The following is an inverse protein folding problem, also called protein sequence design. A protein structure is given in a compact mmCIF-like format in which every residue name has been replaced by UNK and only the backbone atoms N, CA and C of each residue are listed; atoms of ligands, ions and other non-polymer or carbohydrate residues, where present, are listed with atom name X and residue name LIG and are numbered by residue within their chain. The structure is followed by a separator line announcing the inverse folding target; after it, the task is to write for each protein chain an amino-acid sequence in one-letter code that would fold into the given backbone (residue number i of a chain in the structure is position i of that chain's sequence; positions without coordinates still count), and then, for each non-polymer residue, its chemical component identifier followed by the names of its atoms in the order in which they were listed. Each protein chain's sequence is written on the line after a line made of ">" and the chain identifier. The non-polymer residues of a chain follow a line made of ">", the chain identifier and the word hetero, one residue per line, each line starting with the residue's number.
data_IF_828464892611
#
_entry.id   IF_828464892611
#
_cell.length_a   1.000
_cell.length_b   1.000
_cell.length_c   1.000
_cell.angle_alpha   90.00
_cell.angle_beta   90.00
_cell.angle_gamma   90.00
#
_symmetry.space_group_name_H-M   'P 1'
#
loop_
_entity.id
_entity.type
_entity.pdbx_description
1 polymer ?
#
# COMPACT_ATOMS: atom_id res chain seq x y z
N UNK A 1 -1.68 4.72 -23.84
CA UNK A 1 -2.40 3.59 -22.92
C UNK A 1 -4.00 4.47 -22.34
N UNK A 2 -5.39 4.26 -22.62
CA UNK A 2 -6.25 5.07 -22.08
C UNK A 2 -6.97 3.88 -20.83
N UNK A 3 -6.83 4.83 -19.79
CA UNK A 3 -6.53 3.62 -18.22
C UNK A 3 -8.79 4.15 -18.05
N UNK A 4 -8.82 2.38 -18.12
CA UNK A 4 -10.13 2.01 -18.10
C UNK A 4 -10.83 2.24 -16.28
N UNK A 5 -11.93 2.82 -16.30
CA UNK A 5 -12.64 3.81 -14.95
C UNK A 5 -13.62 2.15 -14.70
N UNK A 6 -13.98 1.64 -15.23
CA UNK A 6 -14.90 0.75 -15.21
C UNK A 6 -14.50 -0.83 -15.00
N UNK A 7 -13.59 -1.14 -15.27
CA UNK A 7 -12.84 -2.16 -15.05
C UNK A 7 -11.51 -2.44 -14.38
N UNK A 8 -11.55 -1.17 -13.52
CA UNK A 8 -10.35 -1.11 -12.48
C UNK A 8 -9.72 -2.23 -11.44
N UNK A 9 -8.63 -2.49 -11.47
CA UNK A 9 -8.40 -3.28 -10.90
C UNK A 9 -8.10 -2.92 -8.99
N UNK A 10 -8.40 -3.74 -8.00
CA UNK A 10 -8.96 -3.10 -6.67
C UNK A 10 -7.83 -3.99 -5.36
N UNK A 11 -6.99 -3.32 -5.12
CA UNK A 11 -6.03 -3.17 -4.12
C UNK A 11 -6.71 -3.16 -2.98
N UNK A 12 -6.47 -3.93 -1.85
CA UNK A 12 -6.95 -3.55 -0.35
C UNK A 12 -5.75 -4.03 0.47
N UNK A 13 -5.02 -3.35 1.18
CA UNK A 13 -3.90 -3.14 2.17
C UNK A 13 -4.23 -2.92 3.24
N UNK A 14 -3.56 -4.00 4.15
CA UNK A 14 -4.01 -4.04 5.59
C UNK A 14 -2.70 -5.08 6.20
N UNK A 15 -2.62 -4.93 7.46
CA UNK A 15 -1.79 -5.89 8.36
C UNK A 15 -2.20 -7.06 9.09
N UNK A 16 -3.63 -6.84 8.95
CA UNK A 16 -4.67 -8.18 9.68
C UNK A 16 -5.13 -9.06 8.47
N UNK A 17 -4.56 -8.77 6.76
CA UNK A 17 -4.73 -9.67 5.90
C UNK A 17 -4.00 -11.23 6.58
N UNK A 18 -5.10 -12.04 6.06
CA UNK A 18 -5.10 -13.66 6.77
C UNK A 18 -4.05 -13.83 8.18
N UNK A 19 -4.00 -13.02 9.13
CA UNK A 19 -3.42 -12.77 10.20
C UNK A 19 -4.49 -11.93 10.95
N UNK A 20 -4.82 -12.82 12.37
CA UNK A 20 -5.95 -12.20 13.03
C UNK A 20 -5.00 -11.56 14.13
N UNK A 21 -5.19 -9.92 14.33
CA UNK A 21 -4.42 -9.23 15.37
C UNK A 21 -5.13 -8.25 15.85
N UNK A 22 -6.47 -7.77 15.42
CA UNK A 22 -7.36 -7.15 16.38
C UNK A 22 -8.57 -7.33 15.11
N UNK A 23 -9.55 -6.34 15.13
CA UNK A 23 -10.75 -5.49 14.73
C UNK A 23 -10.49 -5.64 13.44
N UNK A 24 -9.51 -5.45 12.79
CA UNK A 24 -9.99 -5.24 11.39
C UNK A 24 -9.79 -6.51 10.28
N UNK A 25 -9.41 -7.94 11.01
CA UNK A 25 -9.36 -8.61 10.80
C UNK A 25 -11.07 -8.98 9.93
N UNK A 26 -11.67 -8.90 10.87
CA UNK A 26 -13.06 -9.06 10.86
C UNK A 26 -14.16 -8.26 10.60
N UNK A 27 -13.33 -7.33 10.02
CA UNK A 27 -14.06 -6.18 8.78
C UNK A 27 -13.65 -6.59 7.54
N UNK A 28 -12.51 -7.05 7.32
CA UNK A 28 -11.82 -7.67 5.79
C UNK A 28 -12.98 -8.70 5.86
N UNK A 29 -12.86 -9.91 6.68
CA UNK A 29 -13.83 -10.94 6.90
C UNK A 29 -15.33 -10.92 6.23
N UNK A 30 -16.32 -9.79 6.78
CA UNK A 30 -17.31 -9.57 6.64
C UNK A 30 -17.22 -8.67 5.54
N UNK A 31 -16.44 -8.22 4.70
CA UNK A 31 -16.47 -7.62 3.48
C UNK A 31 -16.32 -8.11 2.64
N UNK A 32 -15.19 -9.28 2.38
CA UNK A 32 -15.00 -10.09 1.64
C UNK A 32 -16.11 -10.68 0.87
N UNK A 33 -16.86 -11.01 0.94
CA UNK A 33 -17.80 -11.90 -0.06
C UNK A 33 -18.38 -10.81 -0.88
N UNK A 34 -19.28 -9.61 -0.22
CA UNK A 34 -19.60 -8.44 -1.29
C UNK A 34 -18.65 -8.06 -2.22
N UNK A 35 -17.55 -8.05 -1.81
CA UNK A 35 -16.60 -7.10 -2.42
C UNK A 35 -15.92 -8.16 -3.90
N UNK A 36 -16.09 -9.68 -3.28
CA UNK A 36 -15.57 -10.59 -4.69
C UNK A 36 -16.81 -10.85 -4.91
N UNK A 37 -17.98 -10.62 -5.43
CA UNK A 37 -19.31 -10.83 -5.56
C UNK A 37 -18.59 -9.69 -6.93
N UNK A 38 -18.80 -8.21 -6.44
CA UNK A 38 -18.22 -7.12 -7.79
C UNK A 38 -17.16 -7.02 -8.55
N UNK A 39 -15.95 -7.34 -7.72
CA UNK A 39 -15.05 -7.49 -8.18
C UNK A 39 -14.46 -8.71 -8.77
N UNK A 40 -14.87 -10.23 -8.62
CA UNK A 40 -14.42 -11.49 -8.68
C UNK A 40 -12.58 -11.34 -8.78
N UNK A 41 -12.15 -11.33 -9.91
CA UNK A 41 -10.41 -11.63 -9.99
C UNK A 41 -9.57 -10.57 -10.04
N UNK A 42 -10.50 -9.09 -9.92
CA UNK A 42 -9.75 -7.96 -10.18
C UNK A 42 -9.62 -7.64 -8.48
N UNK A 43 -10.03 -8.42 -7.68
CA UNK A 43 -9.95 -8.04 -6.04
C UNK A 43 -8.57 -8.98 -5.88
N UNK A 44 -7.70 -7.72 -5.10
CA UNK A 44 -6.53 -8.54 -4.12
C UNK A 44 -6.43 -8.15 -3.35
N UNK A 45 -6.26 -8.57 -1.74
CA UNK A 45 -5.71 -8.44 -0.95
C UNK A 45 -4.34 -8.88 -0.41
N UNK A 46 -3.68 -7.34 -0.02
CA UNK A 46 -2.12 -7.53 0.42
C UNK A 46 -1.89 -7.32 1.90
N UNK A 47 -1.04 -7.99 2.54
CA UNK A 47 -0.54 -7.90 3.84
C UNK A 47 0.76 -8.62 3.92
N UNK A 48 1.23 -8.39 4.84
CA UNK A 48 2.87 -9.35 5.60
C UNK A 48 2.33 -10.35 5.72
N UNK A 49 3.29 -11.35 5.26
CA UNK A 49 3.07 -12.33 5.57
C UNK A 49 3.04 -13.54 6.98
N UNK A 50 2.59 -13.85 7.69
CA UNK A 50 3.05 -14.87 8.68
C UNK A 50 2.68 -16.02 8.64
N UNK A 51 3.80 -16.95 8.44
CA UNK A 51 4.25 -17.74 8.22
C UNK A 51 3.27 -19.04 8.79
N UNK A 52 2.89 -19.18 10.45
CA UNK A 52 2.12 -19.54 11.05
C UNK A 52 0.70 -19.61 10.21
N UNK A 53 0.08 -18.01 10.42
CA UNK A 53 -1.47 -18.42 10.06
C UNK A 53 -1.73 -18.42 8.62
N UNK A 54 -0.53 -17.93 7.84
CA UNK A 54 -0.87 -18.54 6.49
C UNK A 54 -0.75 -20.00 5.55
N UNK A 55 0.16 -20.84 6.95
CA UNK A 55 0.38 -22.19 6.37
C UNK A 55 -1.55 -23.11 6.55
N UNK A 56 -2.07 -22.03 7.18
CA UNK A 56 -3.55 -23.05 7.62
C UNK A 56 -4.59 -21.90 6.98
N UNK A 57 -4.41 -20.52 6.77
CA UNK A 57 -5.58 -20.07 6.18
C UNK A 57 -5.61 -19.07 4.84
N UNK A 58 -4.59 -19.98 4.20
CA UNK A 58 -4.20 -19.71 2.70
C UNK A 58 -3.77 -20.82 1.69
N UNK A 59 -4.58 -21.25 0.80
CA UNK A 59 -4.48 -21.74 -0.43
C UNK A 59 -3.63 -21.38 -1.36
N UNK A 60 -2.17 -21.86 -1.64
CA UNK A 60 -1.54 -21.55 -2.44
C UNK A 60 -2.05 -21.25 -3.81
N UNK A 61 -1.47 -20.49 -4.91
CA UNK A 61 -2.65 -20.89 -6.31
C UNK A 61 -1.56 -19.58 -7.23
N UNK A 62 -1.51 -20.30 -8.13
CA UNK A 62 -0.80 -19.80 -9.36
C UNK A 62 -1.43 -18.17 -9.77
N UNK A 63 -0.55 -17.43 -9.98
CA UNK A 63 -0.54 -16.21 -10.84
C UNK A 63 -1.73 -16.30 -12.38
N UNK A 64 -2.59 -15.83 -12.62
CA UNK A 64 -2.96 -16.27 -13.78
C UNK A 64 -2.61 -15.24 -14.51
N UNK A 65 -2.81 -13.94 -14.03
CA UNK A 65 -2.51 -12.77 -15.06
C UNK A 65 -0.93 -11.93 -15.02
N UNK A 66 -0.82 -12.12 -16.46
CA UNK A 66 0.25 -11.97 -16.91
C UNK A 66 1.15 -10.66 -16.44
N UNK A 67 0.52 -9.82 -16.46
CA UNK A 67 1.18 -8.46 -15.51
C UNK A 67 1.25 -8.15 -14.67
N UNK A 68 0.15 -9.36 -13.48
CA UNK A 68 0.76 -9.14 -12.17
C UNK A 68 1.68 -10.07 -11.96
N UNK A 69 2.23 -11.57 -12.95
CA UNK A 69 2.90 -12.09 -13.19
C UNK A 69 4.19 -11.15 -13.21
N UNK A 70 4.32 -10.60 -13.95
CA UNK A 70 5.46 -10.17 -14.94
C UNK A 70 6.09 -9.09 -13.16
N UNK A 71 5.19 -8.25 -13.09
CA UNK A 71 5.74 -7.49 -11.67
C UNK A 71 6.33 -8.48 -10.34
N UNK A 72 5.23 -9.44 -10.12
CA UNK A 72 5.55 -10.35 -9.01
C UNK A 72 7.41 -10.98 -8.99
N UNK A 73 6.97 -11.55 -10.55
CA UNK A 73 8.70 -12.50 -10.97
C UNK A 73 9.79 -11.00 -11.15
N UNK A 74 9.29 -9.69 -11.38
CA UNK A 74 10.48 -8.92 -11.37
C UNK A 74 10.90 -8.25 -9.93
N UNK A 75 9.82 -8.24 -8.39
CA UNK A 75 9.96 -8.25 -7.01
C UNK A 75 10.93 -9.66 -6.75
N UNK A 76 10.57 -10.38 -7.65
CA UNK A 76 11.20 -12.16 -6.77
C UNK A 76 12.73 -11.65 -7.18
N UNK A 77 13.25 -11.78 -8.44
CA UNK A 77 14.19 -11.16 -9.15
C UNK A 77 15.37 -10.30 -8.46
N UNK A 78 14.29 -9.26 -7.48
CA UNK A 78 15.03 -8.57 -6.84
C UNK A 78 15.21 -8.83 -5.00
N UNK A 79 14.97 -10.43 -4.80
CA UNK A 79 14.85 -10.93 -3.40
C UNK A 79 13.87 -11.03 -2.92
N UNK A 80 12.49 -10.44 -3.18
CA UNK A 80 11.43 -10.13 -2.31
C UNK A 80 10.63 -11.46 -2.69
N UNK A 81 10.58 -12.20 -1.48
CA UNK A 81 9.90 -13.32 -1.19
C UNK A 81 7.59 -12.61 -1.01
N UNK A 82 7.18 -13.69 -1.31
CA UNK A 82 6.19 -13.60 -1.49
C UNK A 82 5.28 -15.00 -1.66
N UNK A 83 3.92 -14.73 -0.46
CA UNK A 83 2.86 -15.30 -1.15
C UNK A 83 1.25 -15.32 -1.94
N UNK A 84 1.03 -16.33 -3.11
CA UNK A 84 0.29 -15.62 -3.65
C UNK A 84 -0.91 -16.92 -3.68
N UNK A 85 -2.11 -16.63 -3.41
CA UNK A 85 -3.73 -17.95 -2.99
C UNK A 85 -4.43 -17.05 -2.79
N UNK A 86 -5.31 -18.01 -2.18
CA UNK A 86 -6.78 -17.49 -1.76
C UNK A 86 -6.98 -17.78 -0.41
N UNK A 87 -7.20 -16.48 0.13
CA UNK A 87 -7.93 -16.78 1.81
C UNK A 87 -9.05 -17.50 2.35
N UNK A 88 -8.68 -18.78 2.76
CA UNK A 88 -10.02 -20.12 3.33
C UNK A 88 -11.02 -19.31 3.53
N UNK A 89 -11.24 -17.73 3.27
CA UNK A 89 -12.64 -17.54 4.20
C UNK A 89 -14.08 -17.28 3.45
N UNK A 90 -15.35 -17.29 3.76
CA UNK A 90 -16.66 -16.67 2.88
C UNK A 90 -16.38 -15.41 1.26
N UNK A 91 -16.50 -15.97 0.54
CA UNK A 91 -15.64 -15.53 -1.34
C UNK A 91 -14.59 -15.91 -1.42
N UNK A 92 -13.75 -16.48 -0.88
CA UNK A 92 -12.62 -16.68 -1.33
C UNK A 92 -11.94 -15.79 -2.03
N UNK A 93 -11.45 -14.31 -1.78
CA UNK A 93 -10.67 -13.80 -1.83
C UNK A 93 -9.23 -13.80 -2.19
N UNK A 94 -8.19 -13.64 -3.54
CA UNK A 94 -7.22 -13.34 -3.96
C UNK A 94 -6.68 -12.65 -2.89
N UNK A 95 -5.41 -13.05 -2.37
CA UNK A 95 -3.83 -12.14 -1.39
C UNK A 95 -2.77 -12.44 -2.33
N UNK A 96 -2.14 -11.49 -1.28
CA UNK A 96 -0.80 -11.82 -1.75
C UNK A 96 0.10 -11.14 -0.64
N UNK A 97 0.53 -12.03 0.15
CA UNK A 97 1.39 -11.99 1.46
C UNK A 97 2.62 -11.69 0.99
N UNK A 98 3.19 -10.74 1.74
CA UNK A 98 4.97 -10.26 1.30
C UNK A 98 5.57 -10.35 2.88
N UNK A 99 6.96 -11.37 2.73
CA UNK A 99 7.85 -11.28 3.55
C UNK A 99 8.67 -10.35 3.85
N UNK A 100 8.21 -9.53 4.96
CA UNK A 100 8.87 -7.82 5.53
C UNK A 100 10.68 -8.78 5.93
N UNK A 101 10.60 -9.82 6.25
CA UNK A 101 11.84 -10.31 6.50
C UNK A 101 13.08 -10.38 5.09
N UNK A 102 12.51 -10.78 4.13
CA UNK A 102 13.24 -10.57 2.39
C UNK A 102 13.51 -9.37 2.55
N UNK A 103 12.54 -8.32 2.68
CA UNK A 103 13.00 -6.94 1.92
C UNK A 103 14.05 -6.35 2.88
N UNK A 104 14.82 -6.77 4.15
CA UNK A 104 15.49 -6.35 4.92
C UNK A 104 16.54 -5.45 4.56
N UNK A 105 16.99 -5.84 3.55
CA UNK A 105 18.43 -5.48 2.87
C UNK A 105 18.42 -4.37 2.14
N UNK A 106 17.03 -3.79 2.11
CA UNK A 106 16.53 -2.43 1.78
C UNK A 106 16.01 -1.56 2.58
N UNK A 107 15.72 -2.33 3.81
CA UNK A 107 14.81 -1.33 4.72
C UNK A 107 15.69 0.36 5.21
N UNK A 108 17.23 -0.38 5.31
CA UNK A 108 17.82 1.12 5.77
C UNK A 108 17.99 2.02 4.38
N UNK A 109 17.98 1.78 3.26
CA UNK A 109 17.60 2.75 1.92
C UNK A 109 16.63 3.42 1.95
N UNK A 110 15.52 2.44 2.20
CA UNK A 110 13.75 2.92 2.42
C UNK A 110 13.84 4.24 3.45
N UNK A 111 14.39 3.45 4.70
CA UNK A 111 14.01 4.94 5.84
C UNK A 111 14.95 5.69 5.82
N UNK A 112 16.21 5.87 4.77
CA UNK A 112 17.00 7.00 4.61
C UNK A 112 15.67 7.81 3.64
N UNK A 113 15.36 7.49 2.14
CA UNK A 113 14.24 7.87 1.29
C UNK A 113 13.14 8.55 2.11
N UNK A 114 12.51 7.62 3.01
CA UNK A 114 11.60 8.36 3.79
C UNK A 114 11.78 9.07 5.15
N UNK A 115 12.76 9.53 5.14
CA UNK A 115 13.63 10.48 6.08
C UNK A 115 13.00 11.78 6.09
N UNK A 116 13.05 12.39 6.84
CA UNK A 116 12.48 14.10 7.15
C UNK A 116 12.52 14.72 5.42
N UNK A 117 11.33 14.47 4.91
CA UNK A 117 11.27 15.91 4.24
C UNK A 117 12.01 17.40 4.06
N UNK A 118 12.86 17.42 3.28
CA UNK A 118 14.17 18.10 3.47
C UNK A 118 13.64 19.31 4.73
N UNK A 119 14.01 19.86 5.56
CA UNK A 119 13.47 20.58 6.57
C UNK A 119 13.88 21.92 6.23
N UNK A 120 14.40 21.84 5.11
CA UNK A 120 14.14 22.94 3.97
C UNK A 120 12.48 23.84 3.56
N UNK A 121 12.12 23.04 3.44
CA UNK A 121 10.62 23.28 3.43
C UNK A 121 9.74 24.06 4.50
N UNK A 122 9.68 23.30 5.64
CA UNK A 122 9.69 23.93 6.77
C UNK A 122 10.22 25.33 7.51
N UNK A 123 11.70 25.25 7.58
CA UNK A 123 12.06 26.93 7.20
C UNK A 123 11.65 27.78 6.32
N UNK A 124 11.27 27.78 4.84
CA UNK A 124 10.71 28.52 3.93
C UNK A 124 8.96 29.00 4.50
N UNK A 125 9.09 28.16 5.35
CA UNK A 125 7.19 28.54 6.05
C UNK A 125 7.77 29.21 7.35
N UNK A 126 8.64 29.08 7.92
CA UNK A 126 8.47 29.49 9.07
C UNK A 126 9.14 30.90 9.16
N UNK A 127 10.29 31.52 8.18
CA UNK A 127 10.85 32.29 7.42
C UNK A 127 9.71 33.29 6.85
N UNK A 128 8.62 32.66 6.17
CA UNK A 128 7.70 33.80 5.90
C UNK A 128 6.22 34.18 7.19
N UNK A 129 6.72 33.57 8.38
CA UNK A 129 5.77 34.21 9.39
C UNK A 129 6.86 35.30 10.23
N UNK A 130 7.73 35.16 10.33
CA UNK A 130 8.71 35.99 11.39
C UNK A 130 9.26 37.58 10.85
N UNK A 131 9.24 37.44 9.31
CA UNK A 131 9.44 38.69 8.86
C UNK A 131 8.25 39.73 9.65
N UNK A 132 9.22 40.71 10.19
CA UNK A 132 7.98 42.15 10.86
C UNK A 132 8.56 42.64 9.47
N UNK A 133 6.91 42.99 9.17
CA UNK A 133 6.36 44.51 8.80
C UNK A 133 7.75 45.59 9.17
N UNK A 134 8.62 45.78 7.99
CA UNK A 134 9.39 46.83 8.02
C UNK A 134 8.88 47.48 6.27
N UNK A 135 8.61 48.64 6.27
CA UNK A 135 7.96 49.31 5.25
C UNK A 135 8.50 49.28 3.92
N UNK A 136 7.52 49.32 3.13
CA UNK A 136 7.86 49.61 1.82
C UNK A 136 7.57 50.95 1.66
N UNK A 137 8.45 52.02 1.00
CA UNK A 137 8.08 53.42 0.55
C UNK A 137 7.34 53.58 -0.45
N UNK A 138 6.09 54.54 -0.60
CA UNK A 138 5.04 55.03 -1.72
C UNK A 138 4.09 53.97 -1.82
N UNK A 139 2.80 54.20 -1.52
CA UNK A 139 1.75 54.64 -1.51
C UNK A 139 1.37 55.56 -1.68
N UNK A 140 0.93 56.64 -2.48
CA UNK A 140 0.43 57.83 -2.36
C UNK A 140 -1.04 57.72 -2.18
N UNK A 141 -1.46 57.89 -1.79
CA UNK A 141 -3.44 57.99 -1.61
C UNK A 141 -3.72 59.47 -2.64
N UNK A 142 -4.86 59.49 -3.54
CA UNK A 142 -5.60 60.44 -3.99
C UNK A 142 -6.70 60.87 -3.16
N UNK A 143 -7.18 62.10 -3.01
CA UNK A 143 -8.25 62.81 -2.11
C UNK A 143 -9.64 62.53 -1.88
#
# INVERSE_FOLDING_TARGET
>A
MTRDVTNHLLFEVATEVANRVGGIYSVLKSKAPITVAEYKERYTLIGPLNHDSAAVEVEELQVQDPHIKATLDSMASRGIRYIYGRWLIEGAPRVLLFDVHSAQHHLDEWKTDLGPLPVSLLQALTLRLTMPFAGLPGCVVPG
#
